data_IF_889093557663
#
_entry.id   IF_889093557663
#
_cell.length_a   1.000
_cell.length_b   1.000
_cell.length_c   1.000
_cell.angle_alpha   90.00
_cell.angle_beta   90.00
_cell.angle_gamma   90.00
#
_symmetry.space_group_name_H-M   'P 1'
#
loop_
_entity.id
_entity.type
_entity.pdbx_description
1 polymer ?
#
# COMPACT_ATOMS: atom_id res chain seq x y z
N UNK A 1 -19.29 11.64 -30.09
CA UNK A 1 -18.25 12.29 -29.04
C UNK A 1 -18.38 12.41 -28.05
N UNK A 2 -19.81 12.75 -27.58
CA UNK A 2 -20.44 13.10 -26.06
C UNK A 2 -20.42 11.66 -24.91
N UNK A 3 -20.56 10.76 -25.66
CA UNK A 3 -20.87 9.46 -25.35
C UNK A 3 -19.66 8.65 -24.54
N UNK A 4 -18.23 9.41 -25.28
CA UNK A 4 -16.94 8.83 -23.97
C UNK A 4 -16.58 9.52 -23.19
N UNK A 5 -16.76 10.80 -22.80
CA UNK A 5 -16.93 11.36 -21.94
C UNK A 5 -18.01 10.82 -20.82
N UNK A 6 -19.34 10.68 -21.27
CA UNK A 6 -20.44 10.70 -20.18
C UNK A 6 -20.32 9.52 -19.48
N UNK A 7 -19.78 8.21 -20.39
CA UNK A 7 -19.51 6.88 -19.84
C UNK A 7 -17.90 6.17 -19.22
N UNK A 8 -16.83 8.10 -19.17
CA UNK A 8 -15.68 7.64 -18.62
C UNK A 8 -15.86 8.17 -17.32
N UNK A 9 -16.81 9.60 -17.14
CA UNK A 9 -17.10 10.16 -15.97
C UNK A 9 -17.99 9.37 -15.06
N UNK A 10 -18.71 8.35 -15.70
CA UNK A 10 -19.63 7.38 -14.84
C UNK A 10 -18.36 6.31 -14.53
N UNK A 11 -17.83 5.74 -15.07
CA UNK A 11 -17.01 4.75 -14.56
C UNK A 11 -15.84 5.44 -13.76
N UNK A 12 -15.49 6.85 -13.91
CA UNK A 12 -14.94 7.19 -13.02
C UNK A 12 -15.00 7.62 -11.76
N UNK A 13 -16.94 7.71 -11.59
CA UNK A 13 -17.92 8.07 -10.09
C UNK A 13 -18.13 6.71 -9.31
N UNK A 14 -17.64 5.41 -10.28
CA UNK A 14 -17.88 4.43 -9.72
C UNK A 14 -16.64 3.70 -9.58
N UNK A 15 -15.28 4.12 -9.59
CA UNK A 15 -14.03 3.59 -9.20
C UNK A 15 -13.70 4.77 -8.24
N UNK A 16 -14.47 5.98 -8.17
CA UNK A 16 -14.19 6.98 -6.88
C UNK A 16 -15.24 6.18 -5.79
N UNK A 17 -16.13 5.80 -5.59
CA UNK A 17 -16.62 5.18 -5.09
C UNK A 17 -15.91 3.94 -4.49
N UNK A 18 -15.37 3.15 -5.32
CA UNK A 18 -14.77 1.73 -4.68
C UNK A 18 -13.35 2.33 -3.79
N UNK A 19 -12.76 3.52 -4.51
CA UNK A 19 -11.76 3.66 -3.63
C UNK A 19 -12.06 4.34 -2.32
N UNK A 20 -12.93 4.72 -1.57
CA UNK A 20 -13.74 5.08 -0.97
C UNK A 20 -14.00 3.90 0.14
N UNK A 21 -14.95 3.03 -0.13
CA UNK A 21 -14.91 1.56 0.55
C UNK A 21 -13.81 1.25 0.78
N UNK A 22 -12.57 1.18 -0.31
CA UNK A 22 -11.68 0.24 0.04
C UNK A 22 -10.30 0.86 0.63
N UNK A 23 -10.08 2.30 1.28
CA UNK A 23 -9.45 2.79 1.70
C UNK A 23 -9.69 4.36 2.27
N UNK A 24 -10.82 3.74 2.96
CA UNK A 24 -10.98 5.46 4.20
C UNK A 24 -9.91 5.73 4.95
N UNK A 25 -10.20 6.96 5.06
CA UNK A 25 -9.36 7.91 5.56
C UNK A 25 -7.47 8.44 4.62
N UNK A 26 -7.81 8.17 3.69
CA UNK A 26 -6.76 8.29 2.91
C UNK A 26 -7.12 9.72 2.15
N UNK A 27 -6.07 10.73 2.21
CA UNK A 27 -5.82 11.79 1.28
C UNK A 27 -6.04 11.90 -0.03
N UNK A 28 -6.82 12.47 -0.80
CA UNK A 28 -6.94 12.81 -2.37
C UNK A 28 -7.25 14.01 -2.74
N UNK A 29 -6.06 14.11 -3.99
CA UNK A 29 -6.04 15.47 -4.93
C UNK A 29 -7.69 15.85 -5.52
N UNK A 30 -7.74 14.80 -6.20
CA UNK A 30 -9.21 15.41 -6.57
C UNK A 30 -10.80 15.60 -5.90
N UNK A 31 -11.25 16.84 -6.32
CA UNK A 31 -12.57 17.55 -5.88
C UNK A 31 -13.78 16.25 -5.96
N UNK A 32 -13.59 15.10 -6.66
CA UNK A 32 -14.81 14.73 -7.12
C UNK A 32 -15.07 13.77 -5.89
N UNK A 33 -13.77 13.96 -4.97
CA UNK A 33 -14.31 12.68 -3.78
C UNK A 33 -15.39 13.42 -2.77
N UNK A 34 -15.19 14.99 -2.80
CA UNK A 34 -16.35 15.75 -2.08
C UNK A 34 -17.51 15.69 -2.55
N UNK A 35 -17.71 15.41 -3.94
CA UNK A 35 -19.00 15.10 -4.62
C UNK A 35 -19.77 14.30 -4.38
N UNK A 36 -19.32 12.95 -4.13
CA UNK A 36 -19.89 11.46 -4.69
C UNK A 36 -20.22 10.96 -3.19
N UNK A 37 -20.07 11.49 -2.21
CA UNK A 37 -20.38 11.01 -0.83
C UNK A 37 -21.22 10.91 -0.42
N UNK A 38 -22.67 11.33 -0.70
CA UNK A 38 -24.20 11.22 -0.65
C UNK A 38 -25.10 10.38 -0.90
N UNK A 39 -24.63 9.48 -1.98
CA UNK A 39 -25.89 8.75 -2.68
C UNK A 39 -25.29 7.39 -2.83
N UNK A 40 -26.16 6.62 -2.15
CA UNK A 40 -26.13 4.88 -2.25
C UNK A 40 -24.94 4.10 -2.61
N UNK A 41 -24.53 3.41 -1.14
CA UNK A 41 -23.03 3.03 -0.76
C UNK A 41 -23.02 2.28 -2.31
N UNK A 42 -22.39 2.37 -3.06
CA UNK A 42 -22.31 1.33 -4.38
C UNK A 42 -22.10 -0.23 -4.32
N UNK A 43 -20.66 0.01 -2.89
CA UNK A 43 -20.45 -1.58 -2.58
C UNK A 43 -20.51 -1.42 -1.12
N UNK A 44 -21.22 -2.56 -0.46
CA UNK A 44 -21.76 -2.36 0.62
C UNK A 44 -20.55 -3.29 1.47
N UNK A 45 -19.25 -3.69 1.07
CA UNK A 45 -18.37 -4.35 1.58
C UNK A 45 -17.01 -3.70 0.61
N UNK A 46 -15.94 -3.72 1.57
CA UNK A 46 -14.30 -4.00 1.11
C UNK A 46 -13.86 -4.66 -0.35
N UNK A 47 -14.79 -6.02 0.71
CA UNK A 47 -14.48 -7.29 -0.97
C UNK A 47 -14.96 -7.09 -1.80
N UNK A 48 -16.38 -6.90 -1.60
CA UNK A 48 -17.26 -6.25 -2.81
C UNK A 48 -16.45 -5.21 -3.64
N UNK A 49 -16.54 -4.36 -3.59
CA UNK A 49 -15.15 -3.50 -4.19
C UNK A 49 -14.16 -3.63 -5.17
N UNK A 50 -13.46 -3.91 -4.15
CA UNK A 50 -12.36 -4.92 -4.65
C UNK A 50 -12.80 -5.92 -5.80
N UNK A 51 -13.25 -7.03 -5.59
CA UNK A 51 -14.15 -7.71 -6.56
C UNK A 51 -14.49 -7.03 -8.31
N UNK A 52 -15.85 -6.37 -7.57
CA UNK A 52 -16.02 -5.07 -8.76
C UNK A 52 -14.28 -4.50 -9.52
N UNK A 53 -13.63 -3.74 -8.86
CA UNK A 53 -12.48 -2.79 -9.65
C UNK A 53 -11.68 -4.23 -10.13
N UNK A 54 -11.74 -5.70 -9.65
CA UNK A 54 -10.31 -6.68 -10.47
C UNK A 54 -11.85 -6.89 -11.71
N UNK A 55 -12.69 -6.82 -11.80
CA UNK A 55 -13.44 -7.56 -13.10
C UNK A 55 -13.53 -6.03 -13.61
N UNK A 56 -13.04 -5.20 -13.27
CA UNK A 56 -13.29 -3.84 -14.05
C UNK A 56 -11.86 -3.25 -14.35
N UNK A 57 -10.60 -3.96 -14.00
CA UNK A 57 -9.59 -3.72 -14.77
C UNK A 57 -9.17 -3.24 -16.05
N UNK A 58 -9.66 -4.21 -16.94
CA UNK A 58 -9.34 -3.71 -18.61
C UNK A 58 -10.26 -2.42 -18.62
N UNK A 59 -11.46 -2.38 -18.15
CA UNK A 59 -12.42 -1.24 -18.89
C UNK A 59 -11.51 -0.01 -17.86
N UNK A 60 -11.73 0.21 -16.78
CA UNK A 60 -10.68 1.27 -16.20
C UNK A 60 -9.75 1.68 -16.84
N UNK A 61 -8.52 1.02 -16.66
CA UNK A 61 -7.27 1.56 -17.81
C UNK A 61 -7.64 1.58 -18.85
N UNK A 62 -8.52 1.41 -19.59
CA UNK A 62 -9.30 2.11 -21.19
C UNK A 62 -9.26 3.40 -20.73
N UNK A 63 -10.06 3.82 -19.79
CA UNK A 63 -10.63 4.98 -20.13
C UNK A 63 -9.20 6.12 -19.62
N UNK A 64 -8.29 5.33 -18.72
CA UNK A 64 -6.80 6.50 -18.49
C UNK A 64 -6.13 6.44 -19.86
N UNK A 65 -6.06 5.21 -20.47
CA UNK A 65 -5.06 5.71 -21.29
C UNK A 65 -6.24 6.26 -22.77
N UNK A 66 -7.44 6.58 -22.85
CA UNK A 66 -8.12 6.91 -24.11
C UNK A 66 -8.64 8.24 -23.65
N UNK A 67 -8.48 8.75 -22.02
CA UNK A 67 -8.50 9.88 -21.79
C UNK A 67 -7.61 10.90 -21.90
N UNK A 68 -6.43 10.15 -21.44
CA UNK A 68 -5.21 10.67 -22.31
C UNK A 68 -5.02 11.07 -23.82
N UNK A 69 -5.27 10.45 -24.66
CA UNK A 69 -4.63 10.53 -26.25
C UNK A 69 -5.71 11.50 -26.64
N UNK A 70 -6.90 11.32 -26.01
CA UNK A 70 -8.23 12.56 -26.66
C UNK A 70 -7.74 13.92 -25.86
N UNK A 71 -6.81 14.07 -24.80
CA UNK A 71 -6.52 15.24 -24.44
C UNK A 71 -7.76 16.07 -22.83
N UNK A 72 -8.59 14.29 -22.55
CA UNK A 72 -9.38 14.65 -21.75
C UNK A 72 -8.32 14.71 -19.93
N UNK A 73 -7.60 15.26 -20.03
CA UNK A 73 -6.29 14.92 -19.17
C UNK A 73 -6.65 15.12 -17.51
N UNK A 74 -7.80 15.47 -17.32
CA UNK A 74 -8.24 15.37 -15.57
C UNK A 74 -8.77 14.02 -15.45
N UNK A 75 -10.24 14.02 -16.33
CA UNK A 75 -10.37 12.36 -16.24
C UNK A 75 -9.43 11.81 -15.87
N UNK A 76 -8.24 11.17 -17.35
CA UNK A 76 -7.19 10.16 -17.25
C UNK A 76 -6.54 10.25 -15.95
N UNK A 77 -6.28 11.58 -15.11
CA UNK A 77 -5.34 11.36 -13.72
C UNK A 77 -6.31 11.27 -12.39
N UNK A 78 -7.46 11.57 -12.40
CA UNK A 78 -8.35 11.58 -11.48
C UNK A 78 -8.55 9.60 -11.25
N UNK A 79 -9.00 9.35 -12.63
CA UNK A 79 -9.06 7.30 -12.66
C UNK A 79 -8.36 7.06 -12.33
N UNK A 80 -7.10 7.50 -12.69
CA UNK A 80 -5.07 6.88 -11.58
C UNK A 80 -5.40 6.89 -10.62
N UNK A 81 -5.56 8.22 -9.75
CA UNK A 81 -5.80 8.33 -8.14
C UNK A 81 -7.03 7.28 -7.67
N UNK A 82 -8.36 7.09 -8.44
CA UNK A 82 -9.33 6.27 -7.89
C UNK A 82 -8.50 4.55 -7.78
N UNK A 83 -7.78 4.78 -9.50
CA UNK A 83 -7.16 3.26 -8.74
C UNK A 83 -6.33 2.53 -7.73
N UNK A 84 -5.45 3.78 -6.87
CA UNK A 84 -4.52 3.26 -6.12
C UNK A 84 -5.09 2.19 -5.22
N UNK A 85 -6.33 2.43 -4.37
CA UNK A 85 -6.50 1.52 -3.44
C UNK A 85 -6.52 0.00 -3.86
N UNK A 86 -7.26 0.21 -5.20
CA UNK A 86 -7.23 -1.26 -5.72
C UNK A 86 -6.09 -1.87 -6.10
N UNK A 87 -5.28 -0.98 -6.38
CA UNK A 87 -3.96 -1.55 -7.07
C UNK A 87 -3.11 -1.88 -6.06
N UNK A 88 -3.35 -1.37 -4.41
CA UNK A 88 -2.49 -1.56 -3.26
C UNK A 88 -3.02 -2.85 -2.78
N UNK A 89 -4.05 -3.29 -2.88
CA UNK A 89 -4.58 -4.42 -2.58
C UNK A 89 -4.46 -5.41 -3.58
N UNK A 90 -4.33 -5.71 -5.07
CA UNK A 90 -4.51 -6.74 -5.83
C UNK A 90 -2.98 -6.52 -6.38
N UNK A 91 -2.32 -5.21 -6.57
CA UNK A 91 -0.94 -5.91 -7.42
C UNK A 91 -0.71 -6.20 -8.51
N UNK A 92 -1.50 -5.33 -9.75
CA UNK A 92 -1.50 -6.19 -11.37
C UNK A 92 -0.07 -5.59 -11.60
N UNK A 93 0.25 -6.75 -12.69
CA UNK A 93 1.18 -6.82 -13.35
C UNK A 93 1.43 -5.60 -14.38
N UNK A 94 0.41 -4.77 -14.59
CA UNK A 94 0.72 -3.81 -15.54
C UNK A 94 -0.07 -2.45 -15.22
N UNK A 95 0.61 -1.98 -13.79
CA UNK A 95 0.00 -0.60 -13.49
C UNK A 95 0.85 0.56 -14.11
N UNK A 96 2.28 0.42 -14.26
CA UNK A 96 3.41 1.29 -14.27
C UNK A 96 2.56 2.43 -15.18
N UNK A 97 2.36 1.76 -16.47
CA UNK A 97 1.56 2.87 -17.66
C UNK A 97 0.53 3.11 -17.24
N UNK A 98 -0.49 2.97 -16.19
CA UNK A 98 -1.85 3.71 -15.57
C UNK A 98 -0.81 4.88 -15.10
N UNK A 99 -0.29 4.99 -14.47
CA UNK A 99 0.47 6.58 -13.55
C UNK A 99 1.12 6.88 -14.39
N UNK A 100 2.09 6.32 -15.65
CA UNK A 100 3.01 7.15 -16.62
C UNK A 100 1.56 8.01 -17.67
N UNK A 101 0.68 7.13 -17.71
CA UNK A 101 -0.65 8.15 -18.55
C UNK A 101 -0.86 9.32 -17.52
N UNK A 102 -1.56 8.95 -16.50
CA UNK A 102 -1.97 9.79 -15.28
C UNK A 102 -1.17 10.56 -15.09
N UNK A 103 0.07 10.79 -14.89
CA UNK A 103 1.61 11.78 -14.68
C UNK A 103 1.67 12.59 -16.19
N UNK A 104 1.72 11.89 -17.11
CA UNK A 104 1.57 12.84 -18.80
C UNK A 104 0.38 13.85 -18.69
N UNK A 105 -0.81 13.04 -17.94
CA UNK A 105 -2.24 14.02 -18.32
C UNK A 105 -1.66 15.41 -16.95
N UNK A 106 -1.53 15.03 -15.96
CA UNK A 106 -0.95 15.87 -14.89
C UNK A 106 -0.42 17.35 -15.48
N UNK A 107 0.56 16.79 -16.09
CA UNK A 107 1.52 17.90 -16.41
C UNK A 107 0.85 18.74 -17.18
N UNK A 108 -0.33 18.12 -18.02
CA UNK A 108 -1.36 19.11 -19.26
C UNK A 108 -2.77 19.68 -18.15
N UNK A 109 -2.76 19.27 -17.24
CA UNK A 109 -3.87 19.19 -16.86
C UNK A 109 -4.32 20.56 -15.88
N UNK A 110 -5.43 20.89 -15.47
CA UNK A 110 -5.68 22.09 -14.77
C UNK A 110 -5.19 22.14 -12.70
N UNK A 111 -4.87 20.80 -12.43
CA UNK A 111 -4.92 20.59 -11.01
C UNK A 111 -3.31 20.65 -10.95
N UNK A 112 -2.54 21.81 -10.74
CA UNK A 112 -1.15 21.23 -10.61
C UNK A 112 -0.77 20.35 -9.53
N UNK A 113 -1.56 20.46 -8.56
CA UNK A 113 -1.46 19.19 -7.01
C UNK A 113 -1.20 17.83 -7.68
N UNK A 114 -2.06 17.62 -8.90
CA UNK A 114 -2.42 16.15 -9.54
C UNK A 114 -0.75 15.67 -9.79
N UNK A 115 0.04 16.11 -10.44
CA UNK A 115 1.15 15.69 -10.83
C UNK A 115 2.39 15.19 -9.84
N UNK A 116 2.76 15.69 -8.36
CA UNK A 116 3.26 15.07 -7.44
C UNK A 116 2.80 13.95 -7.03
N UNK A 117 1.26 13.57 -7.00
CA UNK A 117 0.57 12.55 -6.77
C UNK A 117 0.65 11.65 -7.98
N UNK A 118 0.62 11.78 -8.85
CA UNK A 118 0.98 11.02 -9.81
C UNK A 118 2.32 10.33 -10.09
N UNK A 119 3.25 11.12 -9.77
CA UNK A 119 4.72 11.23 -9.48
C UNK A 119 4.96 10.05 -8.74
N UNK A 120 4.65 9.68 -7.22
CA UNK A 120 4.54 8.90 -6.14
C UNK A 120 4.01 7.59 -6.66
N UNK A 121 2.65 7.70 -7.61
CA UNK A 121 2.32 6.42 -8.19
C UNK A 121 2.96 5.53 -9.38
N UNK A 122 3.40 6.41 -9.86
CA UNK A 122 4.81 6.06 -10.86
C UNK A 122 6.29 5.41 -9.94
N UNK A 123 6.39 6.37 -8.93
CA UNK A 123 7.40 5.50 -8.50
C UNK A 123 7.55 3.95 -7.65
N UNK A 124 6.10 4.49 -6.96
CA UNK A 124 5.71 3.05 -5.99
C UNK A 124 5.34 1.67 -7.37
N UNK A 125 5.31 1.82 -8.71
CA UNK A 125 5.13 0.73 -9.98
C UNK A 125 6.42 0.53 -9.95
N UNK A 126 7.62 1.82 -10.19
CA UNK A 126 8.58 1.26 -10.79
C UNK A 126 9.56 0.44 -9.34
N UNK A 127 9.53 0.90 -8.15
CA UNK A 127 9.59 -0.16 -7.58
C UNK A 127 9.34 -1.41 -7.11
N UNK A 128 8.09 -1.61 -7.72
CA UNK A 128 7.83 -3.04 -7.94
C UNK A 128 8.00 -3.29 -9.22
N UNK A 129 8.71 -2.68 -9.73
CA UNK A 129 9.07 -3.42 -11.06
C UNK A 129 10.75 -3.51 -10.87
N UNK A 130 11.19 -3.42 -9.97
CA UNK A 130 12.86 -3.24 -9.36
C UNK A 130 13.76 -2.24 -9.86
N UNK A 131 13.10 -1.18 -10.42
CA UNK A 131 13.77 0.06 -11.32
C UNK A 131 13.82 0.78 -9.99
N UNK A 132 14.61 0.62 -9.17
CA UNK A 132 14.98 1.74 -7.61
C UNK A 132 15.24 3.06 -7.90
N UNK A 133 16.11 3.04 -8.58
CA UNK A 133 17.02 4.36 -8.93
C UNK A 133 16.15 5.20 -9.70
N UNK A 134 15.30 4.65 -10.28
CA UNK A 134 14.06 5.74 -11.52
C UNK A 134 13.14 5.60 -10.43
N UNK A 135 12.98 5.32 -9.71
CA UNK A 135 11.77 4.97 -8.53
C UNK A 135 12.00 6.65 -7.70
N UNK A 136 13.50 6.67 -6.78
CA UNK A 136 13.91 7.73 -6.47
C UNK A 136 13.68 8.71 -6.93
N UNK A 137 14.60 8.74 -7.78
CA UNK A 137 14.53 10.27 -9.24
C UNK A 137 12.85 10.88 -9.10
N UNK A 138 11.52 10.28 -9.50
CA UNK A 138 10.16 10.23 -9.52
C UNK A 138 9.68 11.06 -8.05
N UNK A 139 10.28 10.52 -7.11
CA UNK A 139 9.68 10.94 -6.09
C UNK A 139 10.17 11.85 -5.27
N UNK A 140 11.77 12.18 -5.65
CA UNK A 140 12.38 13.50 -5.75
C UNK A 140 12.08 14.48 -6.41
N UNK A 141 11.64 14.25 -7.63
CA UNK A 141 10.83 15.33 -8.29
C UNK A 141 9.31 15.54 -7.68
N UNK A 142 8.89 14.77 -7.54
CA UNK A 142 7.39 14.94 -6.43
C UNK A 142 7.63 15.62 -5.24
N UNK A 143 8.91 15.46 -4.58
CA UNK A 143 9.04 15.87 -3.42
C UNK A 143 9.17 17.91 -3.99
N UNK A 144 9.92 17.61 -4.96
CA UNK A 144 10.21 19.35 -5.15
C UNK A 144 8.80 20.14 -5.43
N UNK A 145 8.04 19.27 -6.12
CA UNK A 145 6.86 19.82 -6.84
C UNK A 145 5.90 19.90 -5.68
N UNK A 146 5.60 19.16 -5.02
CA UNK A 146 5.21 19.58 -3.48
C UNK A 146 5.44 20.82 -2.58
N UNK A 147 6.82 20.71 -2.50
CA UNK A 147 7.54 22.05 -1.92
C UNK A 147 7.15 23.16 -2.93
N UNK A 148 7.43 23.53 -4.02
CA UNK A 148 7.17 24.58 -4.46
C UNK A 148 5.68 25.03 -4.72
N UNK A 149 4.97 24.24 -4.62
CA UNK A 149 3.52 24.45 -4.49
C UNK A 149 2.86 24.75 -2.78
N UNK A 150 3.69 24.62 -2.12
CA UNK A 150 3.51 24.83 -0.79
C UNK A 150 2.46 23.75 0.04
N UNK A 151 2.64 22.71 -0.47
CA UNK A 151 1.27 21.67 0.12
C UNK A 151 2.12 20.70 1.35
N UNK A 152 1.42 21.14 2.25
CA UNK A 152 2.11 20.23 3.51
C UNK A 152 1.96 18.69 3.29
N UNK A 153 0.50 18.30 2.86
CA UNK A 153 0.21 16.66 2.74
C UNK A 153 1.07 16.18 1.71
N UNK A 154 0.78 17.06 0.51
CA UNK A 154 1.78 16.28 -0.43
C UNK A 154 3.23 16.23 -0.43
N UNK A 155 3.99 17.14 0.44
CA UNK A 155 5.11 17.40 1.29
C UNK A 155 5.36 15.69 1.98
N UNK A 156 4.40 15.35 2.75
CA UNK A 156 4.92 14.31 3.75
C UNK A 156 4.52 13.31 2.67
N UNK A 157 3.60 12.94 1.81
CA UNK A 157 3.46 11.82 0.92
C UNK A 157 4.59 11.81 0.49
N UNK A 158 5.12 12.99 0.00
CA UNK A 158 6.57 12.55 -1.17
C UNK A 158 8.33 12.01 0.09
N UNK A 159 8.04 12.70 0.98
CA UNK A 159 8.98 12.45 1.95
C UNK A 159 8.73 10.69 2.64
N UNK A 160 7.38 10.49 2.63
CA UNK A 160 7.14 9.26 3.22
C UNK A 160 7.49 7.95 2.10
N UNK A 161 7.28 8.42 0.94
CA UNK A 161 7.70 7.33 -0.26
C UNK A 161 9.40 7.43 -0.45
N UNK A 162 10.17 8.05 -0.37
CA UNK A 162 11.06 8.37 -0.44
C UNK A 162 11.55 7.70 0.33
N UNK A 163 11.66 7.79 1.94
CA UNK A 163 11.53 6.74 3.20
C UNK A 163 11.56 5.25 3.16
N UNK A 164 10.80 5.17 2.25
CA UNK A 164 10.31 3.87 2.15
C UNK A 164 11.10 3.49 1.13
N UNK A 165 11.49 4.32 0.16
CA UNK A 165 12.75 3.89 -1.00
C UNK A 165 13.68 3.57 -0.48
N UNK A 166 14.37 4.77 0.47
CA UNK A 166 15.53 4.32 0.88
C UNK A 166 15.67 3.23 1.79
N UNK A 167 14.43 3.01 2.82
CA UNK A 167 14.38 1.94 3.64
C UNK A 167 14.61 0.33 2.80
N UNK A 168 14.14 0.89 2.01
CA UNK A 168 14.54 -0.88 1.01
C UNK A 168 15.74 -0.91 0.20
N UNK A 169 16.33 -0.12 0.08
CA UNK A 169 17.66 0.25 -0.52
C UNK A 169 19.13 0.08 0.22
N UNK A 170 19.73 -0.79 0.01
CA UNK A 170 21.00 -1.26 -0.08
C UNK A 170 22.18 -0.37 -0.29
N UNK A 171 22.03 0.59 -1.16
CA UNK A 171 23.28 1.36 -1.23
C UNK A 171 23.51 2.54 -0.45
N UNK A 172 22.65 2.71 0.70
CA UNK A 172 22.52 3.82 1.76
C UNK A 172 22.40 5.27 1.28
N UNK A 173 21.70 5.21 0.20
CA UNK A 173 21.31 6.56 -0.01
C UNK A 173 19.91 7.39 0.94
N UNK A 174 20.56 8.46 1.70
CA UNK A 174 20.17 9.21 3.00
C UNK A 174 19.34 8.19 3.97
N UNK A 175 18.80 9.17 5.04
CA UNK A 175 18.50 8.91 6.08
C UNK A 175 16.81 8.85 6.41
N UNK A 176 16.53 7.19 5.52
CA UNK A 176 15.25 7.20 5.95
C UNK A 176 14.35 7.87 6.91
N UNK A 177 14.99 7.13 8.29
CA UNK A 177 14.19 7.92 9.68
C UNK A 177 13.81 9.41 9.57
N UNK A 178 15.06 10.36 9.20
CA UNK A 178 14.35 11.69 8.91
C UNK A 178 13.50 12.27 8.19
N UNK A 179 13.21 11.31 6.68
CA UNK A 179 12.04 11.41 5.96
C UNK A 179 11.18 11.09 6.84
N UNK A 180 11.13 10.14 7.26
CA UNK A 180 9.61 9.87 7.84
C UNK A 180 9.21 10.70 9.19
N UNK A 181 10.11 11.24 10.07
CA UNK A 181 10.14 11.98 11.12
C UNK A 181 9.71 13.39 10.47
N UNK A 182 10.37 13.86 9.45
CA UNK A 182 9.69 15.01 8.45
C UNK A 182 8.21 14.89 8.41
N UNK A 183 7.60 13.70 7.91
CA UNK A 183 6.41 13.38 7.54
C UNK A 183 5.58 13.22 8.31
N UNK A 184 5.97 12.89 9.51
CA UNK A 184 5.29 13.09 10.87
C UNK A 184 4.97 14.38 11.62
N UNK A 185 5.91 15.01 11.42
CA UNK A 185 5.62 16.93 11.71
C UNK A 185 4.58 16.65 10.76
N UNK A 186 4.75 17.02 10.09
CA UNK A 186 4.04 17.58 8.77
C UNK A 186 2.48 17.15 9.10
N UNK A 187 2.17 15.61 9.63
CA UNK A 187 0.90 15.17 9.68
C UNK A 187 0.38 15.39 10.80
N UNK A 188 1.28 15.66 11.98
CA UNK A 188 1.12 16.73 13.03
C UNK A 188 0.81 17.49 13.36
N UNK A 189 1.14 18.41 12.30
CA UNK A 189 0.79 19.76 11.95
C UNK A 189 -0.43 19.81 11.51
N UNK A 190 -0.53 19.13 10.45
CA UNK A 190 -2.03 19.02 9.86
C UNK A 190 -3.47 18.28 10.34
N UNK A 191 -2.68 17.66 12.00
CA UNK A 191 -4.19 17.27 12.45
C UNK A 191 -4.47 15.39 11.85
N UNK A 192 -3.60 15.27 11.37
CA UNK A 192 -3.34 13.75 10.44
C UNK A 192 -2.81 12.66 11.78
N UNK A 193 -3.68 12.25 12.65
CA UNK A 193 -3.39 11.28 13.34
C UNK A 193 -3.39 9.59 12.81
N UNK A 194 -4.16 9.47 11.47
CA UNK A 194 -3.33 8.15 11.28
C UNK A 194 -2.36 8.50 10.05
N UNK A 195 -1.58 9.43 9.45
CA UNK A 195 -0.54 9.94 8.93
C UNK A 195 0.18 9.87 10.60
N UNK A 196 -0.09 10.24 10.99
CA UNK A 196 1.39 10.01 12.35
C UNK A 196 1.63 8.18 12.69
N UNK A 197 0.71 7.75 12.65
CA UNK A 197 0.52 6.52 12.87
C UNK A 197 1.48 5.81 12.05
N UNK A 198 1.23 5.66 10.29
CA UNK A 198 2.06 5.45 9.87
C UNK A 198 3.28 5.70 9.58
N UNK A 199 3.81 6.87 9.91
CA UNK A 199 5.44 7.28 9.74
C UNK A 199 6.10 6.79 11.46
N UNK A 200 4.73 6.65 12.41
CA UNK A 200 5.76 5.76 13.57
C UNK A 200 6.04 4.23 13.32
N UNK A 201 4.90 3.64 12.60
CA UNK A 201 5.10 2.50 12.05
C UNK A 201 6.78 2.19 11.59
N UNK A 202 7.18 2.81 9.95
CA UNK A 202 8.00 3.44 9.33
C UNK A 202 9.65 3.23 9.97
N UNK A 203 9.19 3.99 11.21
CA UNK A 203 10.17 4.50 12.34
C UNK A 203 10.60 3.23 12.92
N UNK A 204 9.47 2.42 13.22
CA UNK A 204 10.02 1.24 14.00
C UNK A 204 10.57 -0.40 12.72
N UNK A 205 9.83 0.15 11.18
CA UNK A 205 10.92 -0.81 10.76
C UNK A 205 11.90 -0.32 10.61
N UNK A 206 12.56 1.47 10.15
CA UNK A 206 13.56 1.78 10.38
C UNK A 206 15.10 1.48 11.59
N UNK A 207 14.52 1.97 12.69
CA UNK A 207 14.99 0.83 13.67
C UNK A 207 15.45 -0.68 13.79
N UNK A 208 14.21 -1.18 13.54
CA UNK A 208 14.86 -2.90 13.00
C UNK A 208 15.81 -3.05 12.42
N UNK A 209 15.98 -2.73 11.17
CA UNK A 209 16.39 -2.84 9.84
C UNK A 209 18.21 -2.32 10.41
N UNK A 210 17.79 -0.90 11.32
CA UNK A 210 19.53 -0.39 11.57
C UNK A 210 20.01 -1.43 12.80
N UNK A 211 19.19 -2.55 13.47
CA UNK A 211 19.26 -3.29 14.62
C UNK A 211 19.13 -3.18 15.81
N UNK A 212 18.35 -1.61 16.00
CA UNK A 212 17.48 -1.48 17.10
C UNK A 212 16.45 -1.60 17.66
N UNK A 213 16.43 -2.93 18.38
CA UNK A 213 15.55 -3.57 18.00
C UNK A 213 14.42 -3.29 19.19
N UNK A 214 14.53 -2.68 20.33
CA UNK A 214 14.10 -1.99 21.66
C UNK A 214 13.51 -0.74 20.97
N UNK A 215 13.77 -0.18 20.45
CA UNK A 215 13.12 1.46 19.68
C UNK A 215 12.44 1.18 18.88
N UNK A 216 12.54 -0.06 18.02
CA UNK A 216 11.51 -0.56 16.91
C UNK A 216 10.39 -1.18 17.75
N UNK A 217 10.38 -1.79 19.00
CA UNK A 217 9.29 -2.45 19.98
C UNK A 217 8.15 -0.81 20.32
N UNK A 218 9.30 -0.16 20.52
CA UNK A 218 8.69 0.62 21.67
C UNK A 218 7.76 1.70 20.52
N UNK A 219 8.35 1.77 18.89
CA UNK A 219 7.83 2.66 17.72
C UNK A 219 6.13 1.59 17.36
N UNK A 220 6.56 0.21 17.36
CA UNK A 220 5.51 -0.47 17.24
C UNK A 220 4.40 -0.43 17.99
N UNK A 221 4.62 -0.20 19.27
CA UNK A 221 3.68 -0.67 20.34
C UNK A 221 2.84 1.06 20.50
N UNK A 222 3.66 2.13 19.94
CA UNK A 222 3.11 3.49 19.97
C UNK A 222 2.24 3.68 18.49
N UNK A 223 2.31 3.15 17.83
CA UNK A 223 1.76 2.88 16.18
C UNK A 223 0.48 1.85 16.46
N UNK A 224 0.58 0.64 17.14
CA UNK A 224 -0.51 0.20 17.55
C UNK A 224 -2.07 1.02 18.34
N UNK A 225 -1.43 1.47 19.07
CA UNK A 225 -1.90 2.86 20.04
C UNK A 225 -3.10 3.60 19.33
N UNK A 226 -1.98 4.25 18.13
CA UNK A 226 -2.28 5.33 17.30
C UNK A 226 -3.53 4.46 16.62
N UNK A 227 -3.09 3.47 15.51
CA UNK A 227 -3.89 2.65 14.45
C UNK A 227 -5.50 2.47 15.24
N UNK A 228 -5.10 1.73 16.40
CA UNK A 228 -6.68 1.25 17.33
C UNK A 228 -7.29 2.75 17.71
N UNK A 229 -7.01 3.35 17.94
CA UNK A 229 -7.74 4.60 18.03
C UNK A 229 -8.30 5.17 16.99
N UNK A 230 -7.96 4.87 15.19
CA UNK A 230 -8.13 5.65 14.36
C UNK A 230 -8.99 4.38 13.46
N UNK A 231 -9.26 3.48 14.20
CA UNK A 231 -9.95 2.22 13.52
C UNK A 231 -9.04 1.52 12.34
N UNK A 232 -7.35 1.59 12.09
CA UNK A 232 -7.02 1.00 10.92
C UNK A 232 -6.61 -0.48 11.09
N UNK A 233 -8.02 -1.64 11.20
CA UNK A 233 -7.35 -2.78 11.38
C UNK A 233 -6.34 -3.44 10.18
N UNK A 234 -6.12 -3.00 9.32
CA UNK A 234 -5.19 -3.28 8.04
C UNK A 234 -3.76 -2.86 9.04
N UNK A 235 -3.06 -2.07 9.20
CA UNK A 235 -2.48 -1.05 9.55
C UNK A 235 -2.07 -2.30 11.44
N UNK A 236 -3.17 -2.47 11.93
CA UNK A 236 -2.50 -3.16 12.85
C UNK A 236 -2.59 -4.62 12.95
N UNK A 237 -3.34 -5.13 12.17
CA UNK A 237 -2.48 -6.18 11.43
C UNK A 237 -1.04 -6.55 11.29
N UNK A 238 -0.82 -5.16 10.53
CA UNK A 238 0.15 -5.17 9.85
C UNK A 238 1.60 -4.69 10.76
N UNK A 239 1.08 -4.36 11.94
CA UNK A 239 2.40 -3.92 12.99
C UNK A 239 2.42 -4.85 13.76
N UNK A 240 1.32 -5.80 14.17
CA UNK A 240 1.12 -6.99 15.12
C UNK A 240 2.10 -8.21 14.36
N UNK A 241 1.90 -8.51 12.86
CA UNK A 241 3.02 -8.92 12.06
C UNK A 241 4.27 -8.97 12.07
N UNK A 242 4.71 -7.55 12.53
CA UNK A 242 6.60 -6.95 12.15
C UNK A 242 6.83 -7.54 13.74
N UNK A 243 6.22 -7.71 14.79
CA UNK A 243 6.07 -7.31 16.53
C UNK A 243 6.48 -8.74 16.52
N UNK A 244 5.42 -10.08 15.91
CA UNK A 244 5.38 -11.32 16.00
C UNK A 244 6.60 -11.38 15.39
N UNK A 245 7.26 -11.33 13.92
CA UNK A 245 8.61 -11.72 13.55
C UNK A 245 9.31 -11.41 14.68
N UNK A 246 9.75 -9.92 15.28
CA UNK A 246 10.89 -9.78 15.79
C UNK A 246 10.57 -10.39 17.23
N UNK A 247 9.47 -11.07 17.63
CA UNK A 247 9.48 -11.84 18.98
C UNK A 247 10.35 -13.08 18.35
N UNK A 248 9.49 -13.59 17.01
CA UNK A 248 11.04 -14.88 16.56
C UNK A 248 11.83 -14.22 16.55
N UNK A 249 12.85 -13.44 15.60
CA UNK A 249 13.97 -13.17 15.82
C UNK A 249 14.59 -13.22 17.32
N UNK A 250 13.77 -13.15 18.05
CA UNK A 250 14.25 -12.55 19.84
C UNK A 250 14.09 -14.26 20.22
N UNK A 251 13.92 -15.24 19.87
CA UNK A 251 13.57 -16.45 20.21
C UNK A 251 12.55 -16.65 21.14
N UNK A 252 11.22 -15.86 20.59
CA UNK A 252 10.24 -16.08 21.58
C UNK A 252 9.02 -16.60 20.54
N UNK A 253 8.97 -17.79 20.57
CA UNK A 253 7.87 -18.09 18.99
C UNK A 253 6.55 -18.50 19.88
N UNK A 254 6.27 -18.15 21.24
CA UNK A 254 5.18 -18.28 21.80
C UNK A 254 4.70 -17.12 21.92
N UNK A 255 4.85 -16.10 22.00
CA UNK A 255 4.51 -14.79 21.93
C UNK A 255 4.55 -14.33 20.04
N UNK A 256 5.34 -14.74 19.72
CA UNK A 256 5.36 -14.58 17.62
C UNK A 256 3.84 -15.04 17.54
N UNK A 257 3.76 -16.41 17.81
CA UNK A 257 2.45 -17.07 17.62
C UNK A 257 1.28 -16.56 18.02
N UNK A 258 1.11 -15.89 19.00
CA UNK A 258 -0.13 -15.34 20.03
C UNK A 258 -0.34 -14.13 18.74
N UNK A 259 0.74 -12.96 18.69
CA UNK A 259 0.57 -12.16 17.63
C UNK A 259 0.31 -12.26 16.44
N UNK A 260 0.70 -13.08 15.52
CA UNK A 260 0.47 -13.59 13.85
C UNK A 260 -0.84 -14.24 14.45
N UNK A 261 -1.62 -15.22 15.00
CA UNK A 261 -3.07 -15.32 15.02
C UNK A 261 -3.44 -14.09 15.02
N UNK A 262 -3.69 -13.39 15.66
CA UNK A 262 -4.58 -12.31 15.92
C UNK A 262 -4.77 -11.33 14.78
N UNK A 263 -3.23 -11.60 14.07
CA UNK A 263 -3.15 -10.53 13.37
C UNK A 263 -3.71 -11.45 11.83
N UNK A 264 -3.73 -12.38 12.02
CA UNK A 264 -4.18 -13.63 10.98
C UNK A 264 -5.64 -13.47 10.87
N UNK A 265 -6.57 -13.45 12.11
CA UNK A 265 -7.90 -13.19 12.38
C UNK A 265 -8.27 -11.87 11.85
N UNK A 266 -7.17 -11.17 12.47
CA UNK A 266 -7.72 -9.78 11.68
C UNK A 266 -8.26 -8.98 10.14
N UNK A 267 -7.00 -10.01 10.01
CA UNK A 267 -6.94 -9.64 8.00
C UNK A 267 -7.65 -10.62 7.26
N UNK A 268 -8.22 -11.81 8.04
CA UNK A 268 -9.46 -12.49 7.40
C UNK A 268 -10.53 -11.74 7.33
N UNK A 269 -11.19 -11.02 8.35
CA UNK A 269 -12.36 -10.32 8.61
C UNK A 269 -12.25 -9.14 7.68
N UNK A 270 -11.26 -7.84 7.46
CA UNK A 270 -11.05 -7.20 6.16
C UNK A 270 -10.86 -7.93 4.99
N UNK A 271 -10.57 -9.06 4.76
CA UNK A 271 -10.45 -9.73 3.70
C UNK A 271 -9.09 -9.19 2.59
N UNK A 272 -8.30 -9.08 3.63
CA UNK A 272 -6.80 -8.29 3.08
C UNK A 272 -5.57 -9.63 2.65
N UNK A 273 -6.00 -10.72 1.68
CA UNK A 273 -5.51 -11.63 1.36
C UNK A 273 -4.24 -11.76 1.07
N UNK A 274 -3.46 -10.99 0.55
CA UNK A 274 -2.14 -10.51 0.77
C UNK A 274 -1.46 -10.68 2.32
N UNK A 275 -1.64 -9.61 2.95
CA UNK A 275 -1.32 -9.45 4.22
C UNK A 275 -1.79 -10.74 5.15
N UNK A 276 -2.73 -11.83 4.68
CA UNK A 276 -2.85 -13.18 5.31
C UNK A 276 -1.81 -13.92 4.71
N UNK A 277 -1.71 -14.02 3.49
CA UNK A 277 -0.48 -15.09 2.96
C UNK A 277 0.85 -14.78 3.85
N UNK A 278 0.89 -12.79 3.97
CA UNK A 278 2.14 -12.78 4.42
C UNK A 278 2.43 -13.21 5.97
N UNK A 279 1.40 -13.22 7.18
CA UNK A 279 1.02 -13.50 8.29
C UNK A 279 1.21 -15.08 8.54
N UNK A 280 0.61 -15.95 7.32
CA UNK A 280 1.12 -17.49 7.32
C UNK A 280 2.28 -17.53 7.04
N UNK A 281 3.07 -16.93 5.96
CA UNK A 281 4.42 -17.26 5.79
C UNK A 281 5.23 -16.93 7.30
N UNK A 282 4.55 -15.59 8.37
CA UNK A 282 5.61 -16.00 9.62
C UNK A 282 5.07 -16.75 10.50
N UNK A 283 3.32 -17.52 10.24
CA UNK A 283 3.23 -18.38 11.22
C UNK A 283 3.97 -20.30 10.88
N UNK A 284 4.29 -20.25 9.51
CA UNK A 284 5.09 -21.16 9.38
C UNK A 284 6.45 -21.34 9.85
N UNK A 285 7.53 -19.70 9.59
CA UNK A 285 8.43 -19.34 10.34
C UNK A 285 8.17 -19.79 11.93
N UNK A 286 7.20 -19.75 12.32
CA UNK A 286 7.13 -20.07 13.85
C UNK A 286 7.31 -21.62 14.35
N UNK A 287 6.35 -22.31 12.98
CA UNK A 287 5.98 -23.93 13.26
C UNK A 287 7.41 -24.33 12.84
N UNK A 288 8.29 -23.87 11.96
CA UNK A 288 9.65 -24.48 11.94
C UNK A 288 10.75 -24.38 12.58
N UNK A 289 10.73 -22.90 13.55
CA UNK A 289 11.49 -22.59 14.69
C UNK A 289 10.55 -23.43 16.01
N UNK A 290 9.59 -24.24 16.23
CA UNK A 290 9.23 -24.82 17.33
C UNK A 290 9.54 -27.14 16.84
N UNK A 291 9.82 -27.03 15.57
CA UNK A 291 9.99 -28.22 14.96
C UNK A 291 8.33 -28.94 14.61
N UNK A 292 7.53 -28.05 14.47
CA UNK A 292 5.54 -28.61 13.68
C UNK A 292 6.05 -28.49 12.53
N UNK A 293 6.60 -29.45 11.73
CA UNK A 293 6.68 -30.02 10.55
C UNK A 293 4.83 -29.84 9.43
N UNK A 294 4.47 -30.24 9.94
CA UNK A 294 2.70 -30.46 9.94
C UNK A 294 2.52 -28.99 9.97
N UNK A 295 2.52 -28.34 10.58
CA UNK A 295 1.95 -27.19 10.81
C UNK A 295 2.03 -25.80 9.85
N UNK A 296 3.90 -25.81 9.63
CA UNK A 296 4.72 -24.92 8.83
C UNK A 296 4.23 -25.91 7.94
N UNK A 297 3.78 -27.00 6.84
CA UNK A 297 3.47 -26.98 5.82
C UNK A 297 2.15 -26.43 5.52
N UNK A 298 1.10 -26.09 6.27
CA UNK A 298 -0.74 -26.26 6.24
C UNK A 298 -0.37 -24.98 6.26
N UNK A 299 0.10 -23.86 6.92
CA UNK A 299 0.36 -22.46 6.81
C UNK A 299 1.32 -22.03 5.32
N UNK A 300 1.84 -22.61 5.11
CA UNK A 300 2.91 -22.74 3.65
C UNK A 300 1.96 -22.88 2.47
N UNK A 301 1.39 -23.98 2.43
CA UNK A 301 0.36 -24.53 1.35
C UNK A 301 -1.00 -23.44 1.11
N UNK A 302 -1.61 -22.62 2.56
CA UNK A 302 -2.56 -21.68 2.59
C UNK A 302 -1.79 -20.49 1.78
N UNK A 303 -0.85 -20.01 2.16
CA UNK A 303 -0.12 -18.84 1.94
C UNK A 303 0.08 -18.98 0.11
N UNK A 304 0.77 -20.31 0.13
CA UNK A 304 1.11 -20.58 -1.70
C UNK A 304 -0.45 -20.37 -2.56
N UNK A 305 -1.39 -21.27 -1.97
CA UNK A 305 -2.86 -20.94 -3.09
C UNK A 305 -3.38 -19.21 -2.80
N UNK A 306 -3.06 -18.43 -1.59
CA UNK A 306 -3.45 -16.80 -1.73
C UNK A 306 -2.48 -16.31 -2.84
N UNK A 307 -1.07 -16.48 -2.69
CA UNK A 307 -0.27 -15.86 -3.35
C UNK A 307 -0.40 -16.32 -4.84
N UNK A 308 -1.00 -17.55 -5.39
CA UNK A 308 -0.97 -18.04 -7.17
C UNK A 308 -2.37 -17.42 -7.22
N UNK A 309 -3.42 -17.72 -6.75
CA UNK A 309 -4.84 -16.82 -7.02
C UNK A 309 -4.12 -15.02 -7.37
N UNK A 310 -3.59 -14.78 -6.69
CA UNK A 310 -2.75 -13.06 -6.83
C UNK A 310 -1.82 -13.08 -8.04
N UNK A 311 -1.87 -13.90 -8.48
CA UNK A 311 -0.41 -13.90 -9.58
C UNK A 311 1.03 -13.26 -9.15
N UNK A 312 1.01 -13.78 -7.58
CA UNK A 312 2.61 -12.74 -7.05
C UNK A 312 3.53 -13.51 -7.54
N UNK A 313 4.76 -13.25 -7.89
CA UNK A 313 5.95 -13.57 -7.82
C UNK A 313 6.64 -14.20 -6.54
N UNK A 314 6.14 -14.35 -5.47
CA UNK A 314 6.52 -14.85 -4.26
C UNK A 314 5.95 -16.30 -4.17
N UNK A 315 4.84 -16.57 -4.78
CA UNK A 315 4.06 -18.12 -5.27
C UNK A 315 5.28 -19.48 -5.32
N UNK A 316 5.95 -18.76 -6.69
CA UNK A 316 7.15 -19.82 -7.18
C UNK A 316 8.01 -19.54 -5.46
N UNK A 317 8.66 -19.20 -5.36
CA UNK A 317 9.68 -19.51 -3.12
C UNK A 317 8.59 -19.94 -2.51
N UNK A 318 7.38 -19.76 -2.26
CA UNK A 318 6.61 -20.15 -1.30
C UNK A 318 6.95 -22.01 -1.47
N UNK A 319 6.12 -22.28 -3.43
CA UNK A 319 6.17 -24.00 -3.50
C UNK A 319 7.70 -24.32 -3.24
N UNK A 320 8.41 -23.87 -3.73
CA UNK A 320 10.21 -24.66 -3.13
C UNK A 320 10.34 -24.69 -1.98
N UNK A 321 10.23 -23.35 -0.87
CA UNK A 321 9.85 -23.91 0.46
C UNK A 321 9.45 -25.04 0.85
N UNK A 322 7.70 -25.05 0.51
CA UNK A 322 7.33 -25.79 0.60
C UNK A 322 7.05 -27.88 0.20
N UNK A 323 7.94 -27.68 -0.96
CA UNK A 323 8.71 -29.30 -1.62
C UNK A 323 9.97 -29.12 -0.39
N UNK A 324 10.94 -28.37 -0.14
CA UNK A 324 11.54 -28.70 0.29
C UNK A 324 11.55 -29.36 2.11
N UNK A 325 10.00 -28.61 2.58
CA UNK A 325 9.96 -29.08 4.28
C UNK A 325 9.44 -30.18 3.93
N UNK A 326 8.66 -30.62 2.89
CA UNK A 326 8.26 -31.98 2.87
C UNK A 326 9.02 -33.47 1.99
N UNK A 327 10.39 -32.57 1.96
CA UNK A 327 11.08 -33.76 1.50
C UNK A 327 12.51 -34.19 2.31
N UNK A 328 12.33 -33.33 3.64
CA UNK A 328 13.33 -33.38 5.35
C UNK A 328 12.43 -34.45 6.02
#
# INVERSE_FOLDING_TARGET
>A
MPDFAIKGYELLTAATRMDLVVHPGRWRVSDLYETVTDQEAAFATRREALDWGRSEWPVLTAVVFRAHVRGSFDLSWQMAEALWGLILYTKPREWLGVYEAGAASARKGSVPLALPRMLLGQSSALQHAGRANEAIDLAEESLGRARDLGHPLSEAAALAALGGLYLRDQQGKGSAAELFEAARDIHRSEGRPRGVALMTRYLGETALKLGRADEAADRFTEALGLFAAEGDDYNTARVKTLLGQMHLAGSRPDEARTLLEEALKTAAQIGAAHQEATIRLGLADVCEATGDTEGAAEHLEAALSGLSEMGSAKADAVAARLERLRAA
#
